data_IF_379979789233
#
_entry.id   IF_379979789233
#
_cell.length_a   1.000
_cell.length_b   1.000
_cell.length_c   1.000
_cell.angle_alpha   90.00
_cell.angle_beta   90.00
_cell.angle_gamma   90.00
#
_symmetry.space_group_name_H-M   'P 1'
#
loop_
_entity.id
_entity.type
_entity.pdbx_description
1 polymer ?
#
# COMPACT_ATOMS: atom_id res chain seq x y z
N UNK A 1 43.28 20.60 -54.94
CA UNK A 1 41.50 21.84 -55.20
C UNK A 1 40.90 20.69 -55.55
N UNK A 2 39.49 20.34 -54.26
CA UNK A 2 39.22 21.15 -53.49
C UNK A 2 39.16 20.18 -51.89
N UNK A 3 39.05 20.33 -51.08
CA UNK A 3 38.58 19.30 -49.69
C UNK A 3 36.54 19.39 -49.90
N UNK A 4 36.30 18.38 -49.83
CA UNK A 4 34.76 17.83 -49.68
C UNK A 4 34.98 17.77 -47.79
N UNK A 5 34.86 19.36 -47.06
CA UNK A 5 34.36 19.47 -45.41
C UNK A 5 33.29 19.11 -45.70
N UNK A 6 32.95 18.27 -44.62
CA UNK A 6 31.81 16.86 -44.13
C UNK A 6 31.80 17.76 -43.09
N UNK A 7 31.67 19.05 -42.70
CA UNK A 7 30.72 19.29 -41.53
C UNK A 7 29.73 19.14 -41.14
N UNK A 8 29.13 18.28 -40.33
CA UNK A 8 28.58 17.43 -39.47
C UNK A 8 29.06 18.77 -38.58
N UNK A 9 27.45 19.71 -38.30
CA UNK A 9 27.42 20.36 -37.28
C UNK A 9 26.86 19.47 -36.04
N UNK A 10 27.56 18.70 -35.60
CA UNK A 10 26.78 18.19 -33.95
C UNK A 10 26.58 19.42 -33.39
N UNK A 11 24.63 19.74 -34.27
CA UNK A 11 23.75 20.14 -33.39
C UNK A 11 24.10 19.42 -31.92
N UNK A 12 24.00 20.45 -30.83
CA UNK A 12 24.53 20.50 -29.42
C UNK A 12 23.16 20.00 -29.02
N UNK A 13 23.10 18.70 -28.33
CA UNK A 13 21.67 17.91 -28.19
C UNK A 13 21.09 19.03 -27.19
N UNK A 14 20.21 19.68 -27.24
CA UNK A 14 19.49 20.31 -25.77
C UNK A 14 19.24 19.22 -24.40
N UNK A 15 19.95 19.74 -23.43
CA UNK A 15 20.62 18.83 -22.32
C UNK A 15 19.19 18.69 -22.00
N UNK A 16 19.13 17.09 -21.61
CA UNK A 16 17.81 16.11 -20.95
C UNK A 16 16.81 17.12 -20.10
N UNK A 17 16.15 17.33 -20.02
CA UNK A 17 15.46 18.17 -18.69
C UNK A 17 15.69 17.09 -17.51
N UNK A 18 15.79 17.81 -16.32
CA UNK A 18 16.25 17.10 -14.86
C UNK A 18 15.02 16.58 -14.12
N UNK A 19 15.00 15.58 -13.77
CA UNK A 19 13.76 14.97 -13.08
C UNK A 19 12.61 16.36 -12.25
N UNK A 20 13.13 17.18 -12.06
CA UNK A 20 13.04 18.28 -11.25
C UNK A 20 11.83 18.72 -12.38
N UNK A 21 13.01 19.30 -13.09
CA UNK A 21 11.98 20.28 -14.43
C UNK A 21 10.42 19.34 -15.21
N UNK A 22 11.22 18.48 -14.99
CA UNK A 22 10.01 17.28 -15.52
C UNK A 22 9.11 17.58 -14.51
N UNK A 23 8.85 17.30 -13.22
CA UNK A 23 7.86 17.14 -12.52
C UNK A 23 7.19 18.76 -12.23
N UNK A 24 8.36 19.55 -12.48
CA UNK A 24 7.91 20.97 -12.31
C UNK A 24 6.23 21.07 -13.41
N UNK A 25 6.83 20.68 -14.39
CA UNK A 25 5.68 20.63 -15.96
C UNK A 25 4.63 19.16 -15.49
N UNK A 26 4.72 18.65 -14.94
CA UNK A 26 3.99 17.71 -15.19
C UNK A 26 2.59 17.83 -15.12
N UNK A 27 1.58 17.86 -15.40
CA UNK A 27 0.10 18.20 -15.23
C UNK A 27 -0.42 16.75 -14.66
N UNK A 28 -1.07 16.63 -13.39
CA UNK A 28 -1.71 15.65 -12.94
C UNK A 28 -2.95 16.17 -12.08
N UNK A 29 -3.70 15.63 -12.88
CA UNK A 29 -5.62 15.83 -12.78
C UNK A 29 -6.40 14.55 -12.13
N UNK A 30 -7.24 14.79 -11.79
CA UNK A 30 -8.22 13.91 -11.17
C UNK A 30 -10.19 14.09 -11.73
N UNK A 31 -10.31 12.63 -12.33
CA UNK A 31 -11.64 12.81 -12.74
C UNK A 31 -12.61 12.07 -11.89
N UNK A 32 -13.82 12.79 -11.43
CA UNK A 32 -15.00 12.25 -10.15
C UNK A 32 -15.99 11.35 -11.47
N UNK A 33 -16.43 10.21 -11.25
CA UNK A 33 -17.32 10.19 -12.42
C UNK A 33 -18.77 10.39 -11.20
N UNK A 34 -19.57 10.53 -12.42
CA UNK A 34 -21.11 10.95 -11.02
C UNK A 34 -21.59 9.53 -10.93
N UNK A 35 -21.21 8.57 -11.51
CA UNK A 35 -22.06 7.09 -11.84
C UNK A 35 -20.70 6.53 -12.40
N UNK A 36 -19.59 5.47 -11.10
CA UNK A 36 -18.27 4.86 -11.25
C UNK A 36 -18.78 3.56 -12.09
N UNK A 37 -20.04 3.30 -12.45
CA UNK A 37 -20.04 1.89 -13.21
C UNK A 37 -19.80 1.98 -14.85
N UNK A 38 -19.99 3.48 -15.25
CA UNK A 38 -20.64 3.57 -16.35
C UNK A 38 -19.34 4.54 -16.61
N UNK A 39 -18.56 5.42 -16.35
CA UNK A 39 -17.19 6.09 -16.35
C UNK A 39 -17.72 7.00 -17.63
N UNK A 40 -19.24 7.83 -18.09
CA UNK A 40 -19.76 8.38 -18.91
C UNK A 40 -19.40 9.84 -18.49
N UNK A 41 -20.55 10.60 -17.31
CA UNK A 41 -20.10 11.65 -17.09
C UNK A 41 -19.81 12.42 -16.06
N UNK A 42 -18.70 13.00 -15.64
CA UNK A 42 -18.17 13.59 -15.01
C UNK A 42 -17.82 14.87 -14.37
N UNK A 43 -16.98 15.56 -13.19
CA UNK A 43 -16.50 16.75 -13.25
C UNK A 43 -14.64 15.94 -13.14
N UNK A 44 -13.94 16.64 -13.83
CA UNK A 44 -12.63 17.10 -14.10
C UNK A 44 -12.07 18.35 -13.40
N UNK A 45 -10.92 17.98 -12.32
CA UNK A 45 -10.58 19.05 -11.78
C UNK A 45 -8.75 18.80 -12.15
N UNK A 46 -8.06 19.84 -12.28
CA UNK A 46 -6.50 20.43 -12.19
C UNK A 46 -6.08 21.56 -11.52
N UNK A 47 -5.18 20.85 -11.15
CA UNK A 47 -4.80 22.15 -10.01
C UNK A 47 -4.61 23.28 -11.30
N UNK A 48 -4.94 24.62 -10.52
CA UNK A 48 -4.70 25.89 -11.01
C UNK A 48 -5.59 26.07 -12.20
N UNK A 49 -6.47 25.20 -12.69
CA UNK A 49 -7.82 25.26 -13.53
C UNK A 49 -9.08 25.53 -13.20
N UNK A 50 -10.03 26.24 -13.52
CA UNK A 50 -11.46 26.07 -13.02
C UNK A 50 -11.58 24.36 -13.10
N UNK A 51 -12.82 23.93 -12.18
CA UNK A 51 -13.44 22.30 -12.63
C UNK A 51 -13.93 22.37 -14.14
N UNK A 52 -13.91 21.40 -14.75
CA UNK A 52 -15.21 21.37 -15.76
C UNK A 52 -15.44 20.09 -15.67
N UNK A 53 -16.91 20.20 -16.48
CA UNK A 53 -17.83 18.59 -16.97
C UNK A 53 -16.84 18.39 -18.16
N UNK A 54 -17.41 16.48 -18.04
CA UNK A 54 -16.81 15.73 -19.04
C UNK A 54 -18.01 14.80 -19.33
N UNK A 55 -18.13 14.64 -20.53
CA UNK A 55 -19.61 13.82 -20.84
C UNK A 55 -18.03 12.11 -20.77
N UNK A 56 -17.24 12.08 -20.79
CA UNK A 56 -16.84 10.76 -20.60
C UNK A 56 -14.97 10.94 -20.98
N UNK A 57 -14.00 10.01 -20.84
CA UNK A 57 -12.80 9.83 -20.40
C UNK A 57 -11.99 10.92 -22.06
N UNK A 58 -12.74 10.51 -23.11
CA UNK A 58 -12.16 11.18 -24.33
C UNK A 58 -11.94 12.66 -24.33
N UNK A 59 -13.21 13.17 -23.39
CA UNK A 59 -13.21 14.60 -23.28
C UNK A 59 -11.90 15.58 -22.44
N UNK A 60 -11.26 14.37 -21.84
CA UNK A 60 -9.91 14.77 -20.86
C UNK A 60 -8.68 15.27 -21.33
N UNK A 61 -7.98 16.60 -21.76
CA UNK A 61 -6.75 17.05 -22.38
C UNK A 61 -5.65 15.69 -22.26
N UNK A 62 -5.25 15.46 -23.05
CA UNK A 62 -3.69 14.62 -23.38
C UNK A 62 -2.47 15.22 -23.19
N UNK A 63 -2.73 16.66 -22.43
CA UNK A 63 -1.55 17.57 -21.96
C UNK A 63 -1.38 17.15 -20.56
N UNK A 64 -2.55 16.22 -19.83
CA UNK A 64 -2.12 16.20 -18.52
C UNK A 64 -2.76 14.33 -18.68
N UNK A 65 -1.92 14.07 -16.74
CA UNK A 65 -2.22 12.71 -17.11
C UNK A 65 -3.29 12.70 -15.73
N UNK A 66 -4.04 11.95 -16.07
CA UNK A 66 -5.66 11.67 -15.30
C UNK A 66 -5.44 10.85 -14.20
N UNK A 67 -6.12 10.84 -13.29
CA UNK A 67 -6.83 9.71 -11.93
C UNK A 67 -8.21 10.04 -12.01
N UNK A 68 -8.83 8.84 -12.77
CA UNK A 68 -10.20 8.33 -12.61
C UNK A 68 -10.77 7.42 -11.58
N UNK A 69 -11.92 8.25 -11.11
CA UNK A 69 -12.70 7.14 -9.50
C UNK A 69 -13.14 6.40 -9.60
N UNK A 70 -13.01 5.70 -11.54
CA UNK A 70 -13.14 4.61 -11.94
C UNK A 70 -12.63 3.22 -11.66
N UNK A 71 -12.36 2.07 -11.27
CA UNK A 71 -11.67 0.39 -11.21
C UNK A 71 -11.35 0.06 -11.80
N UNK A 72 -10.62 -0.89 -12.00
CA UNK A 72 -10.02 -1.65 -12.66
C UNK A 72 -11.38 -2.76 -13.67
N UNK A 73 -12.23 -3.50 -13.05
CA UNK A 73 -13.44 -3.59 -13.65
C UNK A 73 -14.14 -2.64 -14.78
N UNK A 74 -14.41 -1.84 -14.16
CA UNK A 74 -15.32 -0.50 -15.30
C UNK A 74 -14.03 -0.11 -16.28
N UNK A 75 -12.87 -0.35 -16.30
CA UNK A 75 -11.83 0.27 -17.17
C UNK A 75 -11.91 -1.42 -18.53
N UNK A 76 -11.76 -2.37 -17.83
CA UNK A 76 -11.97 -3.31 -18.58
C UNK A 76 -13.34 -3.72 -19.47
N UNK A 77 -14.70 -3.67 -18.91
CA UNK A 77 -15.38 -3.52 -19.21
C UNK A 77 -15.75 -2.57 -20.25
N UNK A 78 -15.40 -1.19 -20.62
CA UNK A 78 -15.72 -0.55 -21.15
C UNK A 78 -14.57 -0.58 -22.00
N UNK A 79 -13.23 -0.99 -22.59
CA UNK A 79 -11.91 -1.45 -23.43
C UNK A 79 -11.39 -0.20 -23.23
N UNK A 80 -11.66 0.73 -22.20
CA UNK A 80 -10.64 2.11 -21.71
C UNK A 80 -9.36 1.62 -21.44
N UNK A 81 -9.03 0.31 -21.75
CA UNK A 81 -7.35 0.20 -20.75
C UNK A 81 -6.60 0.41 -21.39
N UNK A 82 -6.82 1.10 -22.42
CA UNK A 82 -5.95 1.57 -23.74
C UNK A 82 -5.33 3.62 -23.98
N UNK A 83 -6.16 3.94 -22.47
CA UNK A 83 -5.78 5.58 -22.92
C UNK A 83 -4.34 5.64 -21.87
N UNK A 84 -3.55 5.88 -22.68
CA UNK A 84 -2.12 6.23 -21.96
C UNK A 84 -1.42 7.41 -20.63
N UNK A 85 -2.71 8.52 -21.15
CA UNK A 85 -2.80 9.55 -20.13
C UNK A 85 -4.14 9.13 -19.15
N UNK A 86 -5.04 8.45 -19.17
CA UNK A 86 -5.33 8.36 -17.95
C UNK A 86 -5.27 6.85 -16.87
N UNK A 87 -5.24 7.29 -15.72
CA UNK A 87 -5.26 5.72 -14.64
C UNK A 87 -6.54 5.58 -13.96
N UNK A 88 -6.85 4.33 -13.02
CA UNK A 88 -7.40 4.22 -12.62
C UNK A 88 -7.61 4.06 -11.12
N UNK A 89 -8.83 4.64 -10.00
CA UNK A 89 -8.47 5.07 -8.96
C UNK A 89 -7.75 4.54 -8.14
N UNK A 90 -6.84 3.63 -8.27
CA UNK A 90 -6.23 3.13 -7.59
C UNK A 90 -4.56 3.21 -7.43
N UNK A 91 -4.65 4.09 -8.74
CA UNK A 91 -3.02 4.54 -9.07
C UNK A 91 -2.00 4.59 -8.26
N UNK A 92 -2.40 5.65 -7.35
CA UNK A 92 -1.52 6.07 -5.71
C UNK A 92 -1.61 4.74 -4.94
N UNK A 93 -1.93 3.59 -5.32
CA UNK A 93 -2.06 2.37 -4.41
C UNK A 93 -3.05 2.71 -3.02
N UNK A 94 -3.79 3.29 -3.38
CA UNK A 94 -5.21 3.84 -2.61
C UNK A 94 -6.13 4.36 -3.31
N UNK A 95 -7.92 4.09 -3.03
CA UNK A 95 -8.76 4.72 -3.73
C UNK A 95 -8.66 6.18 -3.91
N UNK A 96 -9.39 6.88 -4.87
CA UNK A 96 -9.30 8.42 -4.47
C UNK A 96 -9.94 8.65 -3.34
N UNK A 97 -11.15 8.04 -2.75
CA UNK A 97 -12.01 8.34 -1.72
C UNK A 97 -11.16 7.82 -0.79
N UNK A 98 -10.65 6.83 -0.63
CA UNK A 98 -9.76 7.22 0.37
C UNK A 98 -8.59 7.94 0.91
N UNK A 99 -7.76 8.35 0.04
CA UNK A 99 -7.02 9.64 0.20
C UNK A 99 -7.50 10.79 1.10
N UNK A 100 -9.14 11.17 -0.33
CA UNK A 100 -9.87 12.15 0.40
C UNK A 100 -10.24 11.74 1.49
N UNK A 101 -11.13 11.22 2.25
CA UNK A 101 -11.10 10.23 3.88
C UNK A 101 -9.84 10.55 4.81
N UNK A 102 -9.09 10.49 4.12
CA UNK A 102 -7.53 10.47 4.84
C UNK A 102 -7.22 11.86 5.19
N UNK A 103 -7.20 12.67 3.99
CA UNK A 103 -6.71 14.50 4.42
C UNK A 103 -8.31 14.87 4.72
N UNK A 104 -9.48 14.17 5.33
CA UNK A 104 -10.51 15.10 5.73
C UNK A 104 -11.11 16.24 4.42
N UNK A 105 -11.11 15.61 3.11
CA UNK A 105 -11.87 16.22 2.05
C UNK A 105 -12.76 14.98 1.72
N UNK A 106 -14.18 15.81 1.77
CA UNK A 106 -15.59 15.73 1.39
C UNK A 106 -15.64 15.77 -0.20
N UNK A 107 -15.75 14.46 -0.91
CA UNK A 107 -16.06 14.60 -2.06
C UNK A 107 -17.49 14.09 -3.14
N UNK A 108 -17.91 14.50 -2.01
CA UNK A 108 -20.05 13.55 -2.22
C UNK A 108 -20.81 15.11 -2.32
N UNK A 109 -21.64 14.95 -2.94
CA UNK A 109 -22.54 15.89 -2.92
C UNK A 109 -22.44 17.48 -3.31
N UNK A 110 -22.82 18.16 -2.58
CA UNK A 110 -22.36 19.36 -2.49
C UNK A 110 -21.01 20.12 -2.20
N UNK A 111 -20.19 19.18 -1.55
CA UNK A 111 -18.98 19.36 -1.56
C UNK A 111 -18.03 19.10 -3.13
N UNK A 112 -18.29 18.12 -3.81
CA UNK A 112 -17.69 17.39 -4.93
C UNK A 112 -16.44 18.82 -5.51
N UNK A 113 -17.47 19.63 -5.87
CA UNK A 113 -16.60 20.81 -6.62
C UNK A 113 -15.22 21.18 -5.75
N UNK A 114 -15.49 21.59 -4.71
CA UNK A 114 -14.34 21.94 -3.82
C UNK A 114 -13.61 20.92 -3.13
N UNK A 115 -14.14 19.81 -2.90
CA UNK A 115 -13.19 18.63 -2.31
C UNK A 115 -12.35 17.85 -3.48
N UNK A 116 -12.95 17.92 -5.28
CA UNK A 116 -12.15 17.72 -6.27
C UNK A 116 -10.92 18.18 -6.70
N UNK A 117 -11.17 19.67 -6.57
CA UNK A 117 -9.92 20.90 -6.63
C UNK A 117 -9.07 20.18 -5.59
N UNK A 118 -9.07 20.87 -3.97
CA UNK A 118 -8.25 20.04 -2.85
C UNK A 118 -8.00 18.79 -3.26
N UNK A 119 -8.54 17.85 -3.75
CA UNK A 119 -7.55 16.48 -3.94
C UNK A 119 -7.09 16.36 -4.80
N UNK A 120 -7.40 16.82 -5.87
CA UNK A 120 -6.68 17.24 -7.11
C UNK A 120 -4.82 17.76 -7.19
N UNK A 121 -4.67 18.63 -6.01
CA UNK A 121 -3.40 18.75 -5.43
C UNK A 121 -2.78 18.16 -4.75
N UNK A 122 -3.42 17.00 -4.19
CA UNK A 122 -2.58 15.92 -3.35
C UNK A 122 -2.44 15.28 -4.00
N UNK A 123 -2.84 14.82 -5.00
CA UNK A 123 -2.49 13.76 -6.17
C UNK A 123 -1.55 14.86 -7.41
N UNK A 124 -1.35 15.88 -7.53
CA UNK A 124 -0.54 16.39 -8.25
C UNK A 124 1.30 16.09 -7.65
N UNK A 125 0.72 16.56 -6.17
CA UNK A 125 2.08 17.03 -5.42
C UNK A 125 2.38 15.13 -4.94
N UNK A 126 1.96 14.14 -5.34
CA UNK A 126 2.39 13.09 -4.95
C UNK A 126 3.23 12.14 -6.22
N UNK A 127 2.03 12.29 -7.27
CA UNK A 127 3.10 12.02 -8.65
C UNK A 127 4.47 12.81 -8.94
N UNK A 128 3.99 14.25 -8.59
CA UNK A 128 5.57 15.09 -9.00
C UNK A 128 6.46 14.84 -8.08
N UNK A 129 6.04 14.83 -6.60
CA UNK A 129 7.22 14.22 -5.95
C UNK A 129 8.04 12.63 -6.33
N UNK A 130 7.06 11.33 -6.37
CA UNK A 130 7.69 10.48 -6.91
C UNK A 130 8.64 10.55 -8.30
N UNK A 131 8.05 11.18 -9.23
CA UNK A 131 8.83 11.58 -10.24
C UNK A 131 10.57 12.46 -10.13
N UNK A 132 10.41 13.14 -9.09
CA UNK A 132 11.81 13.67 -8.72
C UNK A 132 12.63 12.69 -7.76
N UNK A 133 11.79 12.14 -6.71
CA UNK A 133 12.05 11.19 -5.89
C UNK A 133 12.79 10.26 -6.83
N UNK A 134 12.69 9.57 -7.47
CA UNK A 134 12.93 8.42 -8.26
C UNK A 134 13.54 9.00 -9.52
N UNK A 135 13.66 9.54 -9.96
CA UNK A 135 14.41 9.85 -11.50
C UNK A 135 13.51 9.31 -12.75
N UNK A 136 12.30 10.10 -12.52
CA UNK A 136 11.50 9.41 -13.96
C UNK A 136 11.28 10.33 -15.03
N UNK A 137 12.26 10.36 -15.48
CA UNK A 137 12.59 11.57 -16.55
C UNK A 137 11.77 11.73 -17.53
N UNK A 138 10.87 10.73 -17.99
CA UNK A 138 10.15 10.37 -18.75
C UNK A 138 8.83 10.08 -18.99
N UNK A 139 7.85 10.85 -18.52
CA UNK A 139 6.95 10.92 -17.78
C UNK A 139 5.70 10.20 -18.66
N UNK A 140 5.94 10.34 -19.84
CA UNK A 140 5.28 9.20 -20.88
C UNK A 140 5.73 7.85 -21.23
N UNK A 141 6.62 7.33 -20.73
CA UNK A 141 7.27 5.70 -20.62
C UNK A 141 7.42 5.42 -19.15
N UNK A 142 7.45 6.61 -18.42
CA UNK A 142 7.97 6.22 -16.54
C UNK A 142 6.66 6.00 -15.96
N UNK A 143 5.32 6.64 -16.52
CA UNK A 143 4.13 6.33 -15.89
C UNK A 143 2.91 5.96 -16.37
N UNK A 144 3.38 5.12 -17.73
CA UNK A 144 2.18 4.35 -18.15
C UNK A 144 1.68 2.93 -17.08
N UNK A 145 2.30 2.95 -15.97
CA UNK A 145 2.25 1.50 -15.66
C UNK A 145 0.61 1.83 -15.02
N UNK A 146 -0.60 0.51 -14.60
CA UNK A 146 -1.35 0.51 -14.06
C UNK A 146 -1.30 1.20 -12.67
N UNK A 147 -0.71 1.34 -12.04
CA UNK A 147 -0.06 2.07 -10.89
C UNK A 147 1.05 2.04 -10.58
N UNK A 148 1.53 3.61 -9.92
CA UNK A 148 2.36 4.30 -9.45
C UNK A 148 3.36 3.13 -8.70
N UNK A 149 2.31 2.23 -7.75
CA UNK A 149 3.95 0.97 -6.73
C UNK A 149 4.12 0.14 -7.74
N UNK A 150 3.63 -0.31 -8.95
CA UNK A 150 4.74 -1.08 -10.18
C UNK A 150 5.26 0.03 -10.77
N UNK A 151 5.11 1.31 -11.14
CA UNK A 151 6.46 1.97 -11.73
C UNK A 151 7.40 2.41 -10.78
N UNK A 152 7.39 2.12 -9.73
CA UNK A 152 8.09 2.45 -8.16
C UNK A 152 8.85 1.38 -7.77
N UNK A 153 8.51 0.15 -7.79
CA UNK A 153 8.84 -0.99 -8.18
C UNK A 153 9.86 -1.36 -8.96
N UNK A 154 10.27 -0.81 -10.63
CA UNK A 154 10.98 -1.34 -11.90
C UNK A 154 12.48 -0.31 -11.77
N UNK A 155 12.12 0.66 -10.63
CA UNK A 155 13.61 1.88 -10.02
C UNK A 155 14.31 1.11 -8.95
N UNK A 156 13.19 0.40 -8.17
CA UNK A 156 14.26 -0.65 -7.00
C UNK A 156 15.06 -1.61 -6.96
N UNK A 157 16.06 -1.70 -6.23
CA UNK A 157 16.96 -3.08 -6.53
C UNK A 157 16.06 -3.95 -6.46
N UNK A 158 16.44 -5.28 -7.32
CA UNK A 158 15.35 -6.35 -7.29
C UNK A 158 15.79 -7.02 -6.18
N UNK A 159 15.21 -7.75 -5.59
CA UNK A 159 15.68 -8.76 -4.32
C UNK A 159 16.75 -10.09 -4.72
N UNK A 160 17.08 -10.53 -4.30
CA UNK A 160 18.42 -11.35 -4.43
C UNK A 160 17.30 -12.99 -5.31
N UNK A 161 18.04 -13.51 -6.19
CA UNK A 161 17.03 -14.34 -6.73
C UNK A 161 17.26 -15.68 -5.88
N UNK A 162 16.02 -16.72 -5.62
CA UNK A 162 15.33 -17.33 -4.70
C UNK A 162 15.38 -18.20 -5.82
N UNK A 163 15.80 -19.63 -5.37
CA UNK A 163 15.41 -21.24 -5.95
C UNK A 163 14.08 -21.31 -5.96
N UNK A 164 13.37 -22.29 -7.06
CA UNK A 164 12.46 -22.29 -7.17
C UNK A 164 11.52 -22.46 -5.95
N UNK A 165 12.06 -23.55 -5.39
CA UNK A 165 11.67 -24.41 -4.30
C UNK A 165 11.51 -22.98 -3.23
N UNK A 166 12.43 -22.48 -2.71
CA UNK A 166 12.09 -21.56 -2.06
C UNK A 166 10.95 -20.28 -2.16
N UNK A 167 10.80 -19.48 -3.45
CA UNK A 167 9.48 -19.07 -4.14
C UNK A 167 8.36 -19.61 -3.72
N UNK A 168 8.19 -20.85 -3.94
CA UNK A 168 6.85 -21.73 -3.50
C UNK A 168 6.50 -21.48 -2.34
N UNK A 169 7.46 -21.37 -1.20
CA UNK A 169 7.45 -21.63 -0.05
C UNK A 169 7.07 -20.37 0.61
N UNK A 170 7.79 -18.95 -0.31
CA UNK A 170 7.63 -17.92 0.25
C UNK A 170 6.44 -17.63 -0.22
N UNK A 171 5.91 -17.73 -1.47
CA UNK A 171 4.35 -17.36 -1.81
C UNK A 171 3.13 -18.00 -1.45
N UNK A 172 3.68 -19.17 -0.61
CA UNK A 172 2.30 -19.78 0.18
C UNK A 172 2.40 -19.35 1.54
N UNK A 173 3.89 -18.59 2.29
CA UNK A 173 4.05 -17.74 3.51
C UNK A 173 3.26 -16.16 2.73
N UNK A 174 3.41 -15.96 1.53
CA UNK A 174 2.45 -14.47 1.64
C UNK A 174 1.35 -14.21 1.81
N UNK A 175 0.76 -13.62 2.53
CA UNK A 175 -0.12 -12.95 3.15
C UNK A 175 -0.36 -11.40 3.25
N UNK A 176 -1.15 -10.54 2.40
CA UNK A 176 -1.29 -8.78 3.08
C UNK A 176 -2.28 -8.26 3.43
N UNK A 177 -3.46 -9.44 3.43
CA UNK A 177 -4.48 -9.12 4.39
C UNK A 177 -5.16 -9.97 5.26
N UNK A 178 -5.84 -9.57 6.61
CA UNK A 178 -6.82 -10.42 7.20
C UNK A 178 -7.82 -9.72 7.37
N UNK A 179 -9.13 -10.69 6.82
CA UNK A 179 -10.29 -10.33 7.35
C UNK A 179 -11.34 -11.25 7.95
N UNK A 180 -12.12 -10.97 8.29
CA UNK A 180 -13.23 -11.73 8.76
C UNK A 180 -14.47 -11.15 8.69
N UNK A 181 -15.59 -12.13 8.82
CA UNK A 181 -16.96 -11.71 8.40
C UNK A 181 -17.56 -11.11 9.51
N UNK A 182 -18.11 -10.13 9.19
CA UNK A 182 -18.02 -8.96 10.53
C UNK A 182 -19.92 -9.25 9.77
N UNK A 183 -21.22 -9.53 10.83
CA UNK A 183 -22.49 -9.66 10.52
C UNK A 183 -22.68 -7.79 9.97
N UNK A 184 -23.88 -7.47 9.88
CA UNK A 184 -24.29 -6.43 9.53
C UNK A 184 -24.43 -5.86 10.36
N UNK A 185 -24.18 -4.44 11.00
CA UNK A 185 -24.52 -3.67 12.23
C UNK A 185 -25.76 -2.11 11.37
N UNK A 186 -26.48 -2.40 11.94
CA UNK A 186 -27.56 -1.08 11.55
C UNK A 186 -26.71 0.49 11.65
N UNK A 187 -27.53 1.64 11.17
CA UNK A 187 -26.89 2.49 11.46
C UNK A 187 -25.18 2.60 11.70
N UNK A 188 -24.62 1.64 10.78
CA UNK A 188 -23.30 1.34 11.18
C UNK A 188 -22.40 2.34 10.18
N UNK A 189 -20.94 2.71 10.33
CA UNK A 189 -20.00 3.49 9.70
C UNK A 189 -18.91 2.32 9.76
N UNK A 190 -18.16 2.57 8.07
CA UNK A 190 -17.40 1.79 8.08
C UNK A 190 -16.12 2.82 7.53
N UNK A 191 -15.40 2.22 9.07
CA UNK A 191 -14.29 3.56 9.26
C UNK A 191 -12.64 2.69 8.72
N UNK A 192 -11.61 3.20 7.95
CA UNK A 192 -10.32 2.67 7.93
C UNK A 192 -9.19 3.42 8.77
N UNK A 193 -9.18 2.95 9.77
CA UNK A 193 -8.03 3.78 10.53
C UNK A 193 -6.02 3.08 9.88
N UNK A 194 -5.73 4.27 9.78
CA UNK A 194 -4.23 4.33 9.59
C UNK A 194 -2.89 4.94 10.06
N UNK A 195 -2.19 4.62 10.02
CA UNK A 195 -0.97 4.96 11.08
C UNK A 195 -0.13 6.32 9.73
N UNK A 196 0.34 7.14 10.51
CA UNK A 196 1.09 8.32 10.06
C UNK A 196 1.91 7.40 8.80
N UNK A 197 1.63 7.84 7.26
CA UNK A 197 2.04 6.63 6.33
C UNK A 197 3.79 7.16 6.61
N UNK A 198 4.49 8.11 6.63
CA UNK A 198 5.67 8.34 7.02
C UNK A 198 6.22 7.61 7.75
N UNK A 199 6.00 7.83 8.83
CA UNK A 199 6.19 6.85 10.11
C UNK A 199 6.36 5.30 9.86
N UNK A 200 5.11 5.06 9.30
CA UNK A 200 4.70 4.12 9.70
C UNK A 200 5.72 3.14 8.55
N UNK A 201 6.40 3.52 7.92
CA UNK A 201 6.99 3.50 6.28
C UNK A 201 8.58 3.07 6.92
N UNK A 202 9.22 4.08 7.78
CA UNK A 202 10.26 4.34 8.75
C UNK A 202 10.67 2.90 9.51
N UNK A 203 9.22 2.92 10.23
CA UNK A 203 9.40 1.70 10.93
C UNK A 203 9.14 0.45 10.27
N UNK A 204 8.26 0.05 9.32
CA UNK A 204 8.38 -0.79 8.54
C UNK A 204 9.55 -1.15 7.77
N UNK A 205 10.40 -0.16 6.88
CA UNK A 205 11.93 -0.61 6.38
C UNK A 205 13.04 -0.32 7.77
N UNK A 206 12.61 -0.57 9.00
CA UNK A 206 13.83 -0.27 9.67
C UNK A 206 13.57 -1.97 10.05
N UNK A 207 12.81 -2.88 10.01
CA UNK A 207 12.87 -4.58 10.38
C UNK A 207 13.59 -4.98 9.12
N UNK A 208 14.90 -5.61 9.84
CA UNK A 208 15.89 -6.17 9.04
C UNK A 208 14.76 -7.61 8.22
N UNK A 209 15.73 -8.26 7.50
CA UNK A 209 15.12 -9.25 6.45
C UNK A 209 15.97 -10.48 6.60
N UNK A 210 15.44 -11.93 5.91
CA UNK A 210 16.40 -12.80 6.21
C UNK A 210 17.46 -12.55 4.57
N UNK A 211 18.80 -12.36 4.59
CA UNK A 211 19.39 -13.05 3.33
C UNK A 211 19.37 -14.09 2.72
N UNK A 212 20.26 -14.12 1.91
CA UNK A 212 20.38 -15.51 1.31
C UNK A 212 21.12 -16.62 2.11
N UNK A 213 21.29 -17.93 1.51
CA UNK A 213 22.22 -18.67 2.38
C UNK A 213 20.65 -19.33 2.54
N UNK A 214 19.78 -19.91 2.36
CA UNK A 214 18.79 -21.01 3.03
C UNK A 214 19.00 -22.59 2.44
N UNK A 215 19.41 -22.91 3.94
CA UNK A 215 19.30 -24.15 3.79
C UNK A 215 17.69 -25.15 4.86
N UNK A 216 17.93 -26.37 4.15
CA UNK A 216 16.60 -27.43 5.12
C UNK A 216 17.39 -27.03 6.39
N UNK A 217 17.33 -26.95 7.55
CA UNK A 217 17.45 -27.46 8.78
C UNK A 217 17.05 -28.74 8.75
N UNK A 218 18.27 -30.13 7.80
CA UNK A 218 17.75 -31.26 8.00
C UNK A 218 18.29 -31.56 9.88
N UNK A 219 17.31 -32.44 10.70
CA UNK A 219 17.47 -32.29 12.16
C UNK A 219 18.70 -31.94 12.96
N UNK A 220 19.93 -31.35 12.55
CA UNK A 220 21.07 -31.00 13.53
C UNK A 220 20.86 -29.84 14.33
N UNK A 221 20.02 -28.85 14.04
CA UNK A 221 19.48 -27.97 14.59
C UNK A 221 17.96 -28.41 14.56
N UNK A 222 17.52 -28.58 15.75
CA UNK A 222 16.13 -29.09 16.79
C UNK A 222 15.49 -27.44 16.48
N UNK A 223 14.35 -27.50 16.38
CA UNK A 223 12.95 -26.40 16.15
C UNK A 223 13.12 -26.07 17.53
N UNK A 224 13.68 -24.76 17.79
CA UNK A 224 13.81 -24.43 19.30
C UNK A 224 12.61 -23.40 19.25
N UNK A 225 11.27 -23.47 19.82
CA UNK A 225 10.60 -22.64 20.48
C UNK A 225 10.89 -21.55 20.75
N UNK A 226 11.45 -21.78 21.76
CA UNK A 226 11.84 -20.55 22.80
C UNK A 226 12.75 -19.32 22.71
N UNK A 227 13.70 -20.12 21.84
CA UNK A 227 14.69 -19.10 20.55
C UNK A 227 13.80 -18.29 20.10
N UNK A 228 12.70 -19.13 18.68
CA UNK A 228 12.33 -18.41 17.97
C UNK A 228 11.30 -17.40 18.92
N UNK A 229 10.71 -17.65 19.89
CA UNK A 229 9.72 -16.46 20.66
C UNK A 229 10.50 -15.79 21.42
N UNK A 230 12.04 -15.57 21.73
CA UNK A 230 12.74 -15.00 21.99
C UNK A 230 13.41 -14.15 20.76
N UNK A 231 13.58 -14.42 19.50
CA UNK A 231 14.10 -13.86 18.90
C UNK A 231 15.42 -13.92 18.41
N UNK A 232 16.14 -15.09 19.14
CA UNK A 232 17.71 -15.62 19.40
C UNK A 232 17.71 -16.63 18.02
N UNK A 233 16.85 -17.05 17.57
CA UNK A 233 16.64 -18.34 16.81
C UNK A 233 16.96 -17.42 15.28
N UNK A 234 17.51 -18.29 14.08
CA UNK A 234 17.94 -17.62 13.11
C UNK A 234 16.54 -17.47 12.19
N UNK A 235 16.77 -16.26 10.93
CA UNK A 235 15.12 -16.47 10.61
C UNK A 235 14.84 -17.50 10.19
N UNK A 236 13.70 -17.66 9.92
CA UNK A 236 13.51 -19.14 9.88
C UNK A 236 11.53 -19.08 9.16
N UNK A 237 11.44 -19.89 7.89
CA UNK A 237 10.16 -20.27 7.08
C UNK A 237 9.63 -22.04 7.68
N UNK A 238 8.60 -21.36 8.25
CA UNK A 238 8.18 -22.56 9.36
C UNK A 238 6.79 -23.05 8.46
N UNK A 239 6.91 -24.51 7.99
CA UNK A 239 6.12 -25.14 7.58
C UNK A 239 5.38 -25.74 8.48
N UNK A 240 3.92 -24.97 9.22
CA UNK A 240 3.20 -25.86 10.17
C UNK A 240 1.34 -26.01 10.26
N UNK A 241 0.87 -26.45 10.69
CA UNK A 241 -0.04 -26.66 10.91
C UNK A 241 -1.11 -25.94 12.51
N UNK A 242 -1.55 -24.40 12.23
CA UNK A 242 -2.04 -24.62 13.21
C UNK A 242 -3.36 -24.44 13.82
N UNK A 243 -3.81 -25.02 15.45
CA UNK A 243 -4.63 -25.37 15.89
C UNK A 243 -5.04 -24.44 16.86
N UNK A 244 -6.58 -23.95 17.00
CA UNK A 244 -7.37 -22.55 17.40
C UNK A 244 -7.70 -23.62 18.82
N UNK A 245 -7.90 -24.89 19.17
CA UNK A 245 -8.44 -25.10 20.56
C UNK A 245 -7.93 -24.62 21.55
N UNK A 246 -9.40 -24.36 22.35
CA UNK A 246 -9.48 -23.32 23.19
C UNK A 246 -9.34 -21.61 23.14
N UNK A 247 -9.16 -21.60 21.74
CA UNK A 247 -9.08 -20.02 21.22
C UNK A 247 -10.25 -19.11 21.24
N UNK A 248 -10.67 -18.38 21.84
CA UNK A 248 -12.15 -17.74 21.67
C UNK A 248 -12.48 -17.85 20.34
N UNK A 249 -13.60 -18.11 19.33
CA UNK A 249 -13.86 -18.05 18.48
C UNK A 249 -13.93 -17.06 17.11
N UNK A 250 -13.84 -15.83 18.26
CA UNK A 250 -13.88 -14.45 17.67
C UNK A 250 -11.90 -14.03 17.95
N UNK A 251 -11.18 -14.45 18.56
CA UNK A 251 -9.75 -14.45 17.87
C UNK A 251 -9.47 -14.80 17.03
N UNK A 252 -9.48 -16.39 17.39
CA UNK A 252 -9.52 -17.16 16.12
C UNK A 252 -10.06 -16.52 14.81
N UNK A 253 -11.31 -16.31 14.98
CA UNK A 253 -11.48 -15.18 13.51
C UNK A 253 -10.96 -13.82 13.08
N UNK A 254 -10.50 -13.29 14.03
CA UNK A 254 -9.71 -12.38 13.74
C UNK A 254 -8.65 -12.59 13.04
N UNK A 255 -7.48 -13.81 13.82
CA UNK A 255 -6.07 -14.16 12.89
C UNK A 255 -6.34 -14.31 11.81
N UNK A 256 -7.12 -15.36 11.54
CA UNK A 256 -7.82 -15.36 9.75
C UNK A 256 -6.90 -16.38 8.88
N UNK A 257 -6.00 -17.05 10.22
CA UNK A 257 -4.88 -17.63 9.30
C UNK A 257 -5.10 -19.00 7.98
N UNK A 258 -5.20 -18.63 6.90
CA UNK A 258 -5.66 -19.26 6.03
C UNK A 258 -7.05 -19.33 5.77
N UNK A 259 -7.56 -18.34 5.70
CA UNK A 259 -9.07 -17.86 5.33
C UNK A 259 -8.71 -16.66 4.30
N UNK A 260 -8.49 -16.88 3.52
CA UNK A 260 -8.54 -15.55 2.22
C UNK A 260 -9.85 -15.28 1.83
N UNK A 261 -10.15 -14.15 1.41
CA UNK A 261 -11.36 -13.50 0.84
C UNK A 261 -12.13 -14.39 0.20
N UNK A 262 -11.84 -15.22 -1.05
CA UNK A 262 -11.35 -15.91 -1.83
C UNK A 262 -11.97 -17.37 -1.52
N UNK A 263 -12.73 -18.02 -1.87
CA UNK A 263 -13.98 -19.06 -1.25
C UNK A 263 -13.13 -20.25 -1.64
N UNK A 264 -11.85 -20.65 -2.27
CA UNK A 264 -11.46 -21.34 -2.76
C UNK A 264 -9.48 -22.11 -3.30
N UNK A 265 -8.86 -21.04 -1.83
CA UNK A 265 -7.25 -21.26 -1.17
C UNK A 265 -6.74 -22.52 -0.50
N UNK A 266 -5.97 -23.43 -0.76
CA UNK A 266 -5.49 -24.50 -0.28
C UNK A 266 -4.86 -23.35 0.70
N UNK A 267 -5.11 -24.21 2.17
CA UNK A 267 -4.96 -24.26 3.36
C UNK A 267 -3.12 -23.48 3.61
N UNK A 268 -3.22 -22.18 3.88
CA UNK A 268 -1.58 -21.47 4.12
C UNK A 268 -0.94 -23.07 4.95
N UNK A 269 0.27 -23.11 4.37
CA UNK A 269 1.01 -24.12 5.25
C UNK A 269 2.59 -23.69 5.82
N UNK A 270 2.92 -21.97 5.02
CA UNK A 270 4.06 -21.75 5.30
C UNK A 270 3.89 -20.28 6.00
N UNK A 271 4.99 -20.06 6.78
CA UNK A 271 4.82 -18.48 7.81
C UNK A 271 6.24 -18.30 7.95
N UNK A 272 6.12 -16.88 8.22
CA UNK A 272 8.04 -16.73 9.06
C UNK A 272 7.84 -17.08 10.22
N UNK A 273 9.14 -16.73 10.51
CA UNK A 273 9.50 -16.27 11.90
C UNK A 273 8.51 -15.36 12.72
N UNK A 274 8.17 -14.31 11.93
CA UNK A 274 7.44 -13.26 12.62
C UNK A 274 5.66 -13.52 12.53
N UNK A 275 5.39 -14.25 11.81
CA UNK A 275 3.85 -14.43 12.21
C UNK A 275 4.14 -15.93 12.92
N UNK A 276 5.11 -16.70 12.95
CA UNK A 276 4.91 -17.66 14.01
C UNK A 276 4.91 -16.80 15.44
N UNK A 277 5.88 -16.08 16.39
CA UNK A 277 5.59 -15.73 17.32
C UNK A 277 4.70 -14.93 17.85
N UNK A 278 4.05 -13.84 16.55
CA UNK A 278 2.56 -13.69 17.35
C UNK A 278 2.00 -14.25 17.28
N UNK A 279 1.63 -15.43 16.31
CA UNK A 279 0.26 -16.25 16.32
C UNK A 279 0.51 -17.03 17.62
N UNK A 280 1.79 -17.64 18.36
CA UNK A 280 1.68 -19.04 18.75
C UNK A 280 1.20 -18.48 19.90
N UNK A 281 1.46 -17.35 20.32
CA UNK A 281 0.54 -16.29 21.76
C UNK A 281 -1.21 -16.95 21.90
N UNK A 282 -1.09 -17.09 20.58
CA UNK A 282 -3.00 -17.38 20.65
C UNK A 282 -3.49 -18.63 20.45
N UNK A 283 -2.30 -19.55 19.64
CA UNK A 283 -2.95 -20.52 18.92
C UNK A 283 -1.92 -21.83 19.35
N UNK A 284 -1.96 -22.88 19.07
CA UNK A 284 -0.96 -23.94 18.87
C UNK A 284 -0.62 -24.42 17.84
N UNK A 285 0.66 -23.77 17.50
CA UNK A 285 1.41 -24.13 15.74
C UNK A 285 2.19 -25.34 16.19
N UNK A 286 2.04 -26.13 15.11
CA UNK A 286 2.60 -27.92 14.87
C UNK A 286 3.21 -27.91 14.08
N UNK A 287 5.10 -27.55 14.03
CA UNK A 287 5.87 -27.30 13.35
C UNK A 287 6.81 -28.78 12.49
N UNK A 288 5.81 -28.99 11.48
CA UNK A 288 6.45 -29.99 10.35
C UNK A 288 8.03 -30.09 9.67
N UNK A 289 8.34 -28.26 9.32
CA UNK A 289 9.33 -28.52 8.69
C UNK A 289 9.98 -27.36 8.39
N UNK A 290 10.92 -26.36 8.28
CA UNK A 290 11.45 -25.10 8.42
C UNK A 290 12.48 -25.33 7.49
N UNK A 291 12.87 -23.68 7.23
CA UNK A 291 14.15 -23.31 6.58
C UNK A 291 14.53 -22.35 7.20
N UNK A 292 15.72 -22.49 7.49
CA UNK A 292 16.33 -21.13 7.95
C UNK A 292 17.74 -20.22 6.90
N UNK A 293 18.20 -19.11 7.40
CA UNK A 293 18.54 -18.35 6.75
C UNK A 293 19.76 -18.27 7.27
N UNK A 294 21.05 -17.65 6.88
CA UNK A 294 22.11 -17.83 7.34
C UNK A 294 22.44 -16.48 8.27
N UNK A 295 21.65 -15.44 7.89
CA UNK A 295 21.79 -14.11 8.61
C UNK A 295 20.25 -13.06 7.96
N UNK A 296 20.07 -12.02 9.15
CA UNK A 296 18.94 -11.08 8.95
C UNK A 296 19.68 -9.93 9.12
N UNK A 297 19.42 -9.25 7.65
CA UNK A 297 20.23 -8.05 7.59
C UNK A 297 19.58 -6.92 7.49
N UNK A 298 19.46 -5.58 7.47
CA UNK A 298 18.88 -4.45 7.37
C UNK A 298 18.73 -4.94 5.60
N UNK A 299 17.32 -3.80 5.13
CA UNK A 299 17.51 -4.14 3.87
C UNK A 299 18.63 -3.05 3.04
N UNK A 300 19.04 -3.95 1.89
CA UNK A 300 20.04 -2.60 0.94
C UNK A 300 19.37 -1.06 0.80
N UNK A 301 20.52 -0.81 0.69
CA UNK A 301 20.50 0.98 0.64
C UNK A 301 19.21 1.05 -0.26
N UNK A 302 19.53 1.12 -1.99
CA UNK A 302 18.38 1.69 -2.85
C UNK A 302 16.63 1.12 -2.42
N UNK A 303 16.85 0.04 -1.04
CA UNK A 303 15.45 -0.45 -0.74
C UNK A 303 15.08 0.75 0.06
N UNK A 304 16.32 1.70 0.84
CA UNK A 304 15.34 2.14 1.56
C UNK A 304 14.40 3.30 1.54
N UNK A 305 13.95 4.37 2.52
CA UNK A 305 13.43 5.68 1.82
C UNK A 305 14.46 6.42 1.21
N UNK A 306 14.49 6.78 -0.09
CA UNK A 306 15.39 8.04 -0.55
C UNK A 306 15.86 9.18 0.10
N UNK A 307 16.78 9.92 0.24
CA UNK A 307 17.52 10.76 1.05
C UNK A 307 16.42 12.46 1.27
N UNK A 308 15.78 12.35 -0.11
CA UNK A 308 14.97 13.48 -0.02
C UNK A 308 13.54 13.44 0.55
N UNK A 309 13.05 11.61 0.27
CA UNK A 309 12.09 11.61 1.60
C UNK A 309 12.45 11.62 2.93
N UNK A 310 13.55 11.01 3.44
CA UNK A 310 14.11 10.21 4.83
C UNK A 310 14.67 11.76 5.67
N UNK A 311 15.40 12.26 5.10
CA UNK A 311 16.42 13.38 5.95
C UNK A 311 16.08 14.57 6.02
N UNK A 312 14.96 15.22 5.35
CA UNK A 312 14.22 16.44 5.15
C UNK A 312 12.81 16.94 6.37
N UNK A 313 13.40 16.88 7.56
CA UNK A 313 12.18 16.95 8.64
C UNK A 313 10.71 17.79 8.09
N UNK A 314 10.93 18.91 7.09
CA UNK A 314 9.67 19.50 6.44
C UNK A 314 8.88 18.07 5.66
N UNK A 315 10.12 18.26 4.58
CA UNK A 315 9.72 17.08 3.15
C UNK A 315 8.71 16.16 4.04
N UNK A 316 9.42 15.43 5.30
CA UNK A 316 8.53 14.32 5.96
C UNK A 316 6.85 14.99 6.57
N UNK A 317 7.02 15.82 6.87
CA UNK A 317 5.19 16.74 7.47
C UNK A 317 4.86 16.89 6.12
N UNK A 318 5.25 16.53 5.01
CA UNK A 318 4.02 16.80 3.71
C UNK A 318 3.33 15.61 3.45
N UNK A 319 1.80 16.01 3.23
CA UNK A 319 0.79 14.79 2.96
C UNK A 319 1.39 13.68 1.82
N UNK A 320 2.13 14.66 0.73
CA UNK A 320 2.70 13.76 -0.42
C UNK A 320 3.54 12.87 -0.09
N UNK A 321 4.78 13.24 0.77
CA UNK A 321 5.36 12.07 1.36
C UNK A 321 5.25 11.18 1.89
N UNK A 322 4.36 11.34 2.54
CA UNK A 322 3.48 9.53 3.66
C UNK A 322 2.96 8.95 1.83
N UNK A 323 2.10 9.53 1.06
CA UNK A 323 1.57 9.00 -0.08
C UNK A 323 2.98 8.12 -0.65
N UNK A 324 3.97 8.74 -0.91
CA UNK A 324 5.19 8.15 -1.68
C UNK A 324 6.05 7.12 -1.16
N UNK A 325 6.12 7.45 0.03
CA UNK A 325 6.56 6.44 1.21
C UNK A 325 5.98 5.34 1.46
N UNK A 326 4.34 5.34 1.22
CA UNK A 326 3.57 4.16 1.59
C UNK A 326 3.74 3.41 0.73
N UNK A 327 3.76 3.77 -1.01
CA UNK A 327 3.99 3.39 -2.60
C UNK A 327 5.21 2.66 -2.46
N UNK A 328 6.56 3.01 -1.59
CA UNK A 328 7.58 2.80 -1.75
C UNK A 328 7.43 1.17 -0.98
N UNK A 329 7.02 1.27 0.14
CA UNK A 329 6.81 0.24 0.98
C UNK A 329 6.23 -1.20 0.13
N UNK A 330 4.74 -0.71 -0.59
CA UNK A 330 4.05 -0.76 -0.84
C UNK A 330 4.61 -1.87 -2.37
N UNK A 331 5.62 -1.42 -3.21
CA UNK A 331 6.37 -1.46 -4.46
C UNK A 331 7.65 -2.59 -3.55
N UNK A 332 7.88 -2.67 -2.54
CA UNK A 332 9.18 -3.82 -2.07
C UNK A 332 8.22 -4.98 -1.57
N UNK A 333 6.64 -4.73 -1.45
CA UNK A 333 5.97 -5.69 -0.68
C UNK A 333 5.41 -6.47 -1.61
N UNK A 334 5.32 -6.14 -3.21
CA UNK A 334 4.39 -6.25 -4.02
C UNK A 334 4.60 -7.53 -4.45
N UNK A 335 4.25 -8.67 -5.20
CA UNK A 335 4.19 -9.73 -6.39
C UNK A 335 5.03 -8.94 -7.27
N UNK A 336 6.00 -9.76 -7.99
CA UNK A 336 6.40 -9.80 -9.22
C UNK A 336 6.38 -10.26 -10.06
N UNK A 337 5.83 -10.20 -11.62
CA UNK A 337 5.10 -11.29 -12.61
C UNK A 337 6.68 -12.05 -13.48
N UNK A 338 6.49 -13.20 -13.11
CA UNK A 338 7.55 -14.02 -13.33
C UNK A 338 7.07 -14.31 -14.43
N UNK A 339 7.59 -14.24 -16.20
CA UNK A 339 7.22 -14.73 -17.70
C UNK A 339 7.38 -16.26 -17.46
N UNK A 340 9.18 -16.62 -16.65
CA UNK A 340 9.07 -18.11 -16.66
C UNK A 340 8.03 -18.73 -16.04
N UNK A 341 7.68 -18.83 -15.17
CA UNK A 341 6.50 -19.65 -14.25
C UNK A 341 4.82 -18.74 -14.67
N UNK A 342 5.19 -18.20 -14.95
CA UNK A 342 3.92 -17.73 -15.91
C UNK A 342 2.37 -17.02 -13.91
N UNK A 343 3.61 -16.67 -13.30
CA UNK A 343 2.85 -16.31 -12.32
C UNK A 343 3.01 -15.04 -11.36
N UNK A 344 2.62 -14.97 -10.62
CA UNK A 344 3.36 -13.59 -9.34
C UNK A 344 3.95 -14.35 -8.50
N UNK A 345 5.31 -14.15 -8.02
CA UNK A 345 6.34 -14.53 -7.23
C UNK A 345 5.99 -13.42 -6.10
N UNK A 346 6.63 -13.91 -4.65
CA UNK A 346 6.91 -13.02 -3.80
C UNK A 346 8.24 -13.40 -3.24
N UNK A 347 8.91 -12.25 -3.08
CA UNK A 347 10.34 -12.59 -2.62
C UNK A 347 10.65 -12.59 -0.86
N UNK A 348 11.92 -12.63 -0.30
CA UNK A 348 11.99 -12.96 0.77
C UNK A 348 11.45 -11.39 1.31
N UNK A 349 12.12 -10.12 0.56
CA UNK A 349 11.48 -8.54 1.09
C UNK A 349 10.06 -8.14 1.37
N UNK A 350 9.45 -8.83 0.23
CA UNK A 350 7.98 -8.40 1.01
C UNK A 350 7.06 -9.53 1.68
N UNK A 351 7.98 -10.70 1.40
CA UNK A 351 7.41 -11.82 2.38
C UNK A 351 7.51 -11.03 4.17
N UNK A 352 8.76 -10.92 4.45
CA UNK A 352 8.84 -10.76 5.69
C UNK A 352 8.38 -9.33 6.12
N UNK A 353 8.26 -8.35 5.34
CA UNK A 353 7.76 -7.11 5.07
C UNK A 353 6.34 -6.99 5.61
N UNK A 354 6.06 -7.83 4.89
CA UNK A 354 4.14 -8.14 4.90
C UNK A 354 4.00 -8.85 6.33
N UNK A 355 4.77 -9.73 7.07
CA UNK A 355 4.83 -10.13 8.09
C UNK A 355 4.68 -9.20 9.50
N UNK A 356 6.01 -8.23 9.35
CA UNK A 356 5.66 -7.15 10.18
C UNK A 356 4.63 -5.85 10.15
N UNK A 357 4.27 -6.27 8.76
CA UNK A 357 2.77 -5.14 8.87
C UNK A 357 1.40 -5.75 9.05
N UNK A 358 1.61 -7.10 9.00
CA UNK A 358 0.43 -7.69 9.68
C UNK A 358 0.46 -7.99 11.28
N UNK A 359 1.91 -8.23 11.99
CA UNK A 359 2.24 -8.19 12.91
C UNK A 359 1.31 -6.90 14.22
N UNK A 360 2.21 -5.75 13.77
CA UNK A 360 1.66 -4.58 14.01
C UNK A 360 -0.10 -3.90 13.99
N UNK A 361 -0.65 -4.66 12.71
CA UNK A 361 -1.73 -4.54 12.47
C UNK A 361 -3.18 -4.99 13.47
N UNK A 362 -2.07 -6.71 13.13
CA UNK A 362 -3.28 -7.42 14.37
C UNK A 362 -3.49 -6.89 15.57
N UNK A 363 -2.32 -6.15 15.67
CA UNK A 363 -1.86 -5.75 17.29
C UNK A 363 -3.47 -4.95 17.42
N UNK A 364 -3.16 -3.67 16.82
CA UNK A 364 -4.09 -2.81 16.87
C UNK A 364 -5.32 -3.07 16.58
N UNK A 365 -5.84 -4.26 15.46
CA UNK A 365 -7.12 -4.97 15.29
C UNK A 365 -7.64 -5.42 16.97
N UNK A 366 -6.65 -6.26 17.37
CA UNK A 366 -6.81 -6.80 18.92
C UNK A 366 -7.22 -5.93 19.95
N UNK A 367 -6.77 -5.14 19.95
CA UNK A 367 -7.19 -3.42 20.89
C UNK A 367 -8.23 -2.92 20.54
N UNK A 368 -8.91 -2.79 19.31
CA UNK A 368 -9.64 -2.10 18.97
C UNK A 368 -11.34 -3.31 19.57
N UNK A 369 -10.65 -4.71 19.04
CA UNK A 369 -12.21 -5.97 19.48
C UNK A 369 -12.32 -5.67 20.99
N UNK A 370 -11.19 -5.74 22.03
CA UNK A 370 -10.91 -5.63 23.03
C UNK A 370 -11.58 -4.38 23.98
N UNK A 371 -11.53 -3.25 22.99
CA UNK A 371 -12.27 -2.10 22.93
C UNK A 371 -14.11 -1.84 22.28
N UNK A 372 -14.58 -2.88 22.00
CA UNK A 372 -15.91 -3.27 21.58
C UNK A 372 -16.28 -3.05 20.26
N UNK A 373 -15.17 -2.79 19.28
CA UNK A 373 -15.20 -2.24 17.77
C UNK A 373 -14.99 -3.75 17.20
N UNK A 374 -16.13 -3.74 16.43
CA UNK A 374 -16.82 -4.88 15.22
C UNK A 374 -15.24 -4.46 14.05
N UNK A 375 -14.43 -5.50 14.17
CA UNK A 375 -13.00 -5.65 13.47
C UNK A 375 -13.51 -6.10 12.26
N UNK A 376 -13.90 -5.89 10.71
CA UNK A 376 -13.81 -6.40 9.66
C UNK A 376 -12.20 -6.70 8.75
N UNK A 377 -11.29 -6.06 8.87
CA UNK A 377 -10.12 -6.53 8.53
C UNK A 377 -8.87 -5.78 8.42
N UNK A 378 -7.91 -5.89 8.88
CA UNK A 378 -6.11 -4.86 8.71
C UNK A 378 -5.19 -5.75 7.80
N UNK A 379 -3.88 -4.66 7.85
CA UNK A 379 -2.93 -5.04 7.10
C UNK A 379 -2.31 -4.09 5.89
N UNK A 380 -1.70 -3.64 5.48
CA UNK A 380 -1.45 -2.66 4.21
C UNK A 380 -1.33 -1.43 5.26
N UNK A 381 -0.95 -1.39 6.56
CA UNK A 381 -0.67 0.09 7.87
C UNK A 381 -2.24 0.22 8.17
N UNK A 382 -2.80 -0.07 8.40
CA UNK A 382 -4.43 -0.16 8.63
C UNK A 382 -5.00 -1.02 9.38
N UNK A 383 -6.43 -1.09 10.04
CA UNK A 383 -7.43 -1.82 10.81
C UNK A 383 -8.65 -1.03 10.05
N UNK A 384 -9.70 -1.80 9.44
CA UNK A 384 -11.18 -1.35 8.94
C UNK A 384 -11.87 -1.82 10.75
N UNK A 385 -12.72 -1.21 10.67
CA UNK A 385 -13.81 -0.94 11.77
C UNK A 385 -15.34 -1.28 11.20
N UNK A 386 -16.09 -1.62 11.70
CA UNK A 386 -17.21 -1.29 11.24
C UNK A 386 -18.12 -0.71 12.79
N UNK A 387 -18.41 0.39 13.16
CA UNK A 387 -18.78 1.10 14.20
C UNK A 387 -20.06 1.83 13.96
N UNK A 388 -21.11 1.64 14.97
CA UNK A 388 -22.33 2.86 15.25
C UNK A 388 -21.89 3.41 15.19
N UNK A 389 -22.57 4.53 14.07
CA UNK A 389 -22.22 6.40 14.41
C UNK A 389 -22.25 7.16 15.48
N UNK A 390 -22.90 6.01 16.89
CA UNK A 390 -23.11 6.96 18.02
C UNK A 390 -21.74 6.45 18.73
N UNK A 391 -21.10 5.76 18.42
CA UNK A 391 -20.10 5.34 18.69
C UNK A 391 -18.76 5.50 18.13
N UNK A 392 -18.76 6.87 17.05
CA UNK A 392 -17.47 7.15 16.10
C UNK A 392 -17.14 8.03 17.19
N UNK A 393 -17.13 8.87 18.34
CA UNK A 393 -16.00 9.82 19.12
C UNK A 393 -15.44 9.06 19.79
N UNK A 394 -15.87 7.60 20.21
CA UNK A 394 -15.34 6.52 21.06
C UNK A 394 -14.36 6.30 20.18
N UNK A 395 -14.63 5.41 19.23
CA UNK A 395 -13.56 5.16 17.81
C UNK A 395 -11.96 6.48 17.68
N UNK A 396 -12.55 7.42 17.46
CA UNK A 396 -11.95 8.44 17.36
C UNK A 396 -10.48 8.40 18.95
N UNK A 397 -11.11 8.67 19.77
CA UNK A 397 -10.76 8.54 21.28
C UNK A 397 -9.77 7.01 20.91
N UNK A 398 -10.00 5.71 20.99
CA UNK A 398 -9.10 4.71 21.02
C UNK A 398 -8.60 5.04 19.75
N UNK A 399 -8.64 5.17 18.57
CA UNK A 399 -7.66 5.34 17.20
C UNK A 399 -6.77 6.34 17.98
N UNK A 400 -7.09 7.49 18.81
CA UNK A 400 -5.66 8.52 19.20
C UNK A 400 -4.98 7.68 20.17
N UNK A 401 -5.33 6.70 21.04
CA UNK A 401 -4.59 6.23 22.06
C UNK A 401 -3.31 5.17 21.44
N UNK A 402 -3.83 5.02 20.31
CA UNK A 402 -3.24 3.66 19.32
C UNK A 402 -2.00 3.80 18.12
N UNK A 403 -2.18 5.11 17.99
CA UNK A 403 -1.42 6.30 16.69
C UNK A 403 -1.59 5.96 15.86
N UNK A 404 -3.03 5.70 15.68
CA UNK A 404 -3.72 5.83 14.09
C UNK A 404 -3.65 6.99 13.96
N UNK A 405 -3.59 7.88 13.15
CA UNK A 405 -3.46 9.56 12.81
C UNK A 405 -4.73 9.98 11.47
N UNK A 406 -5.16 8.46 11.10
CA UNK A 406 -5.92 9.06 9.71
C UNK A 406 -7.63 7.49 10.11
N UNK A 407 -8.87 8.25 9.90
CA UNK A 407 -9.08 9.13 9.09
C UNK A 407 -8.97 10.52 9.52
N UNK A 408 -8.47 11.89 9.07
CA UNK A 408 -8.95 13.11 9.45
C UNK A 408 -10.67 13.19 10.23
N UNK A 409 -10.35 12.75 11.57
CA UNK A 409 -11.75 12.78 12.22
C UNK A 409 -12.93 13.72 12.08
N UNK A 410 -12.63 15.07 11.80
CA UNK A 410 -13.26 16.46 11.70
C UNK A 410 -14.25 16.11 10.43
N UNK A 411 -13.97 15.79 9.22
CA UNK A 411 -14.66 15.56 7.94
C UNK A 411 -15.56 14.55 8.08
N UNK A 412 -15.20 13.60 9.21
CA UNK A 412 -16.20 12.45 8.98
C UNK A 412 -16.97 12.40 10.15
N UNK A 413 -16.61 13.25 11.04
CA UNK A 413 -17.39 13.53 12.38
C UNK A 413 -18.48 13.95 11.88
N UNK A 414 -18.17 15.32 11.18
CA UNK A 414 -19.16 16.20 10.46
C UNK A 414 -20.13 15.84 9.66
N UNK A 415 -20.14 14.94 8.80
CA UNK A 415 -20.41 14.03 8.03
C UNK A 415 -22.04 13.92 8.63
N UNK A 416 -22.00 12.85 9.82
CA UNK A 416 -22.82 12.13 10.83
C UNK A 416 -23.72 13.56 12.12
N UNK A 417 -23.00 14.75 11.57
CA UNK A 417 -23.90 16.38 12.58
C UNK A 417 -23.34 16.19 13.75
N UNK A 418 -21.96 15.69 13.72
CA UNK A 418 -20.83 15.90 15.22
C UNK A 418 -20.21 17.17 15.45
N UNK A 419 -20.48 17.99 15.97
CA UNK A 419 -19.27 19.50 16.18
C UNK A 419 -18.44 18.64 17.15
N UNK A 420 -17.36 19.07 16.06
CA UNK A 420 -15.94 18.66 16.99
C UNK A 420 -16.14 19.62 17.73
N UNK A 421 -15.21 19.82 18.97
CA UNK A 421 -15.06 20.71 19.83
C UNK A 421 -13.93 20.82 19.50
N UNK A 422 -13.11 22.33 18.35
CA UNK A 422 -11.97 23.26 18.10
C UNK A 422 -10.75 21.81 18.30
N UNK A 423 -10.28 20.72 17.67
CA UNK A 423 -9.07 20.48 18.10
C UNK A 423 -8.43 20.72 16.92
N UNK A 424 -7.68 22.05 16.77
CA UNK A 424 -6.60 22.64 16.43
C UNK A 424 -5.18 22.29 16.97
N UNK A 425 -5.02 21.00 16.74
CA UNK A 425 -3.50 20.71 17.32
C UNK A 425 -2.53 20.12 15.78
#
# INVERSE_FOLDING_TARGET
>A
MFENVRQRSAALAEPKPTPREVAEKLMVGIVLHDNRNTLAEGWAFLPGRAPFRVRGLYDLPNDAMWVSSGDFQDFRKLGQAQMHHVRRTGYLGLKLSEIAIDFGIRIDGHHALKGGQALAVYVQHAVRMAVEVYGLDDPMRNLQDDTLVATISKVLPPAPPSKDMLLQKLTAAYQSWSSRYTPFMDNSVRVRLRFNRMQYAEWLLSNPVPDAGWSHALSDLGFDHDAVMAGTFPPTLVQAVVEFDGVPAELAALIAYGIGATRQRAKRTWMTDVEYRWMSKYARVHVKSYLVSAACLPLPTGCQLPPMLAQDRLVKALPASGLVSYMHCQALMSAKYSRVTNSNEYDVHGTWLRAHDRAICFEGAQRLQDAGFQVSGYGNGSVIVNVDREKLVALEQAAVAMDFTMPRWNALLQEFGYVSPDHSH
#
